data_IF_705848463097
#
_entry.id   IF_705848463097
#
_cell.length_a   1.000
_cell.length_b   1.000
_cell.length_c   1.000
_cell.angle_alpha   90.00
_cell.angle_beta   90.00
_cell.angle_gamma   90.00
#
_symmetry.space_group_name_H-M   'P 1'
#
loop_
_entity.id
_entity.type
_entity.pdbx_description
1 polymer ?
#
# COMPACT_ATOMS: atom_id res chain seq x y z
N UNK A 1 -64.92 -7.29 9.22
CA UNK A 1 -63.32 -6.15 8.90
C UNK A 1 -62.40 -7.61 9.22
N UNK A 2 -61.47 -8.18 7.80
CA UNK A 2 -60.60 -8.56 8.51
C UNK A 2 -59.52 -7.45 8.59
N UNK A 3 -58.94 -7.49 9.50
CA UNK A 3 -57.77 -6.26 10.01
C UNK A 3 -56.52 -7.35 9.03
N UNK A 4 -55.85 -6.43 8.53
CA UNK A 4 -54.62 -6.53 7.59
C UNK A 4 -53.39 -7.00 8.54
N UNK A 5 -53.02 -8.23 9.30
CA UNK A 5 -52.13 -8.43 9.85
C UNK A 5 -50.50 -9.22 9.18
N UNK A 6 -51.22 -9.01 8.17
CA UNK A 6 -49.91 -9.49 6.80
C UNK A 6 -48.93 -8.10 6.44
N UNK A 7 -49.89 -7.02 6.79
CA UNK A 7 -49.01 -5.63 6.39
C UNK A 7 -47.89 -5.01 7.31
N UNK A 8 -48.34 -5.55 9.01
CA UNK A 8 -47.17 -5.76 9.86
C UNK A 8 -45.81 -6.43 9.92
N UNK A 9 -46.22 -7.64 9.49
CA UNK A 9 -44.90 -8.61 9.07
C UNK A 9 -43.93 -8.48 8.10
N UNK A 10 -44.83 -7.66 7.55
CA UNK A 10 -43.90 -7.69 6.02
C UNK A 10 -43.29 -6.29 6.07
N UNK A 11 -43.79 -5.34 6.77
CA UNK A 11 -42.85 -4.10 7.52
C UNK A 11 -41.58 -4.65 8.13
N UNK A 12 -42.09 -5.89 9.09
CA UNK A 12 -40.85 -5.67 10.32
C UNK A 12 -39.73 -6.85 9.46
N UNK A 13 -40.13 -7.51 8.44
CA UNK A 13 -39.45 -7.71 7.47
C UNK A 13 -37.85 -7.29 7.00
N UNK A 14 -39.10 -6.08 6.50
CA UNK A 14 -38.29 -5.22 5.34
C UNK A 14 -37.40 -4.44 6.59
N UNK A 15 -37.51 -3.88 7.26
CA UNK A 15 -37.10 -3.26 8.53
C UNK A 15 -35.76 -4.03 8.97
N UNK A 16 -36.28 -5.50 9.31
CA UNK A 16 -34.94 -6.04 9.57
C UNK A 16 -33.45 -6.32 8.42
N UNK A 17 -34.15 -6.72 7.11
CA UNK A 17 -33.69 -6.40 6.15
C UNK A 17 -32.82 -5.49 6.25
N UNK A 18 -33.52 -4.36 6.43
CA UNK A 18 -32.62 -2.70 6.01
C UNK A 18 -31.65 -2.81 7.54
N UNK A 19 -31.82 -3.08 8.69
CA UNK A 19 -30.84 -3.28 9.44
C UNK A 19 -29.25 -4.23 9.30
N UNK A 20 -29.88 -5.37 9.01
CA UNK A 20 -28.96 -6.40 7.96
C UNK A 20 -28.04 -5.44 7.15
N UNK A 21 -28.65 -4.72 6.40
CA UNK A 21 -27.84 -4.25 5.44
C UNK A 21 -27.31 -3.04 5.83
N UNK A 22 -27.01 -2.29 6.95
CA UNK A 22 -26.47 -1.29 7.22
C UNK A 22 -25.77 -2.00 8.94
N UNK A 23 -26.11 -2.89 9.53
CA UNK A 23 -24.92 -3.85 10.05
C UNK A 23 -23.73 -3.81 9.49
N UNK A 24 -23.66 -4.71 7.96
CA UNK A 24 -22.79 -5.20 7.11
C UNK A 24 -21.92 -3.60 6.45
N UNK A 25 -22.53 -2.91 6.06
CA UNK A 25 -22.08 -1.87 5.53
C UNK A 25 -21.11 -0.74 6.86
N UNK A 26 -21.86 -1.18 7.91
CA UNK A 26 -20.75 -0.31 9.15
C UNK A 26 -19.76 -1.12 9.78
N UNK A 27 -19.37 -2.84 9.40
CA UNK A 27 -18.44 -3.37 9.55
C UNK A 27 -17.64 -3.40 8.00
N UNK A 28 -18.16 -2.78 6.79
CA UNK A 28 -16.87 -2.64 5.64
C UNK A 28 -16.10 -1.46 5.85
N UNK A 29 -16.83 -0.45 6.58
CA UNK A 29 -16.19 1.14 6.55
C UNK A 29 -15.19 0.94 6.73
N UNK A 30 -14.42 0.61 8.37
CA UNK A 30 -13.15 0.40 8.83
C UNK A 30 -12.19 -0.15 8.01
N UNK A 31 -12.66 -0.86 7.11
CA UNK A 31 -11.46 -2.07 6.33
C UNK A 31 -11.13 -1.27 4.95
N UNK A 32 -12.12 -0.22 4.51
CA UNK A 32 -12.57 0.62 3.61
C UNK A 32 -11.07 2.10 4.07
N UNK A 33 -11.31 2.13 4.75
CA UNK A 33 -10.48 3.19 5.53
C UNK A 33 -9.00 3.22 5.80
N UNK A 34 -8.58 1.85 6.28
CA UNK A 34 -7.34 1.14 6.61
C UNK A 34 -6.76 1.03 5.10
N UNK A 35 -7.27 0.84 4.07
CA UNK A 35 -6.83 1.11 2.88
C UNK A 35 -6.28 2.38 2.58
N UNK A 36 -7.50 3.19 2.37
CA UNK A 36 -6.61 4.34 2.17
C UNK A 36 -6.06 5.32 2.87
N UNK A 37 -6.11 4.85 3.95
CA UNK A 37 -4.60 5.13 5.25
C UNK A 37 -3.23 5.11 4.86
N UNK A 38 -3.04 3.93 4.05
CA UNK A 38 -2.69 2.92 3.79
C UNK A 38 -1.45 3.15 2.45
N UNK A 39 -2.89 3.53 1.59
CA UNK A 39 -2.51 4.51 0.20
C UNK A 39 -1.56 5.55 0.54
N UNK A 40 -2.33 6.56 1.32
CA UNK A 40 -2.05 8.10 1.36
C UNK A 40 -0.52 7.69 2.52
N UNK A 41 -0.03 7.08 2.78
CA UNK A 41 0.86 7.07 3.21
C UNK A 41 1.96 6.73 2.31
N UNK A 42 1.83 5.81 1.27
CA UNK A 42 2.82 5.54 0.59
C UNK A 42 3.13 6.32 -0.46
N UNK A 43 1.80 7.12 -0.66
CA UNK A 43 1.88 8.69 -1.50
C UNK A 43 2.98 9.61 -1.19
N UNK A 44 2.60 9.86 -0.02
CA UNK A 44 3.82 11.16 1.20
C UNK A 44 5.05 10.14 1.14
N UNK A 45 5.13 8.88 1.06
CA UNK A 45 6.73 8.48 1.34
C UNK A 45 7.12 9.13 -0.64
N UNK A 46 6.59 8.29 -1.65
CA UNK A 46 7.06 8.63 -2.64
C UNK A 46 7.73 10.36 -3.00
N UNK A 47 6.32 11.15 -2.56
CA UNK A 47 6.55 12.25 -3.10
C UNK A 47 7.92 12.91 -2.24
N UNK A 48 8.34 12.16 -0.98
CA UNK A 48 9.28 13.24 -0.18
C UNK A 48 10.90 12.40 -0.67
N UNK A 49 10.92 11.09 -1.07
CA UNK A 49 11.70 10.38 -1.13
C UNK A 49 12.14 9.95 -2.08
N UNK A 50 11.49 10.33 -3.28
CA UNK A 50 11.79 9.67 -4.72
C UNK A 50 11.55 10.86 -5.97
N UNK A 51 12.60 11.09 -5.96
CA UNK A 51 13.05 12.32 -7.49
C UNK A 51 13.48 11.92 -8.26
N UNK A 52 12.33 11.87 -9.55
CA UNK A 52 12.43 11.51 -11.24
C UNK A 52 14.00 12.65 -11.32
N UNK A 53 15.11 11.99 -11.74
CA UNK A 53 15.95 12.84 -12.53
C UNK A 53 16.02 14.19 -13.80
N UNK A 54 16.20 15.29 -13.35
CA UNK A 54 15.76 15.57 -14.20
C UNK A 54 16.60 15.68 -15.57
N UNK A 55 16.30 15.43 -16.47
CA UNK A 55 16.73 15.07 -17.71
C UNK A 55 17.90 16.30 -17.88
N UNK A 56 18.94 15.88 -17.17
CA UNK A 56 20.34 17.48 -17.83
C UNK A 56 20.84 16.71 -18.89
N UNK A 57 20.04 17.32 -19.98
CA UNK A 57 20.99 17.57 -21.66
C UNK A 57 22.22 17.94 -20.95
N UNK A 58 23.34 17.61 -20.21
CA UNK A 58 24.67 18.01 -19.95
C UNK A 58 25.67 16.73 -20.80
N UNK A 59 26.12 16.70 -22.18
CA UNK A 59 26.76 15.65 -23.09
C UNK A 59 27.59 15.09 -21.62
N UNK A 60 26.81 13.59 -21.71
CA UNK A 60 27.79 12.75 -20.76
C UNK A 60 28.59 12.17 -22.26
N UNK A 61 30.30 12.09 -21.92
CA UNK A 61 30.99 11.37 -22.46
C UNK A 61 30.45 10.17 -22.73
N UNK A 62 30.87 9.52 -24.20
CA UNK A 62 30.29 7.85 -24.22
C UNK A 62 31.52 7.31 -23.38
N UNK A 63 30.88 6.49 -22.42
CA UNK A 63 31.48 5.57 -21.83
C UNK A 63 30.88 4.39 -22.34
N UNK A 64 31.43 3.89 -22.91
CA UNK A 64 31.48 1.69 -23.54
C UNK A 64 31.03 1.34 -22.64
N UNK A 65 29.55 0.83 -22.20
CA UNK A 65 28.78 -0.18 -21.73
C UNK A 65 27.67 0.59 -20.43
N UNK A 66 27.01 1.70 -20.56
CA UNK A 66 25.87 2.38 -19.71
C UNK A 66 24.56 1.25 -20.14
N UNK A 67 24.35 -0.03 -20.04
CA UNK A 67 22.92 -0.48 -20.01
C UNK A 67 21.78 -0.35 -19.30
N UNK A 68 22.10 1.11 -19.07
CA UNK A 68 20.89 1.78 -18.34
C UNK A 68 20.00 2.51 -18.80
N UNK A 69 20.11 2.35 -20.45
CA UNK A 69 18.42 2.43 -20.98
C UNK A 69 17.46 2.06 -21.25
N UNK A 70 16.74 0.84 -20.39
CA UNK A 70 15.86 0.14 -19.69
C UNK A 70 15.54 0.55 -18.56
N UNK A 71 15.67 1.39 -18.07
CA UNK A 71 15.60 1.77 -16.27
C UNK A 71 14.89 3.62 -16.71
N UNK A 72 14.50 3.79 -15.80
CA UNK A 72 14.01 4.88 -15.61
C UNK A 72 15.04 5.64 -14.80
N UNK A 73 15.62 6.67 -14.90
CA UNK A 73 16.61 7.11 -13.44
C UNK A 73 15.74 8.09 -12.66
N UNK A 74 15.85 7.21 -11.38
CA UNK A 74 15.26 7.30 -9.97
C UNK A 74 16.45 7.64 -8.99
N UNK A 75 16.28 8.50 -8.68
CA UNK A 75 16.70 8.82 -6.99
C UNK A 75 16.35 8.40 -5.83
N UNK A 76 16.64 8.25 -5.30
CA UNK A 76 15.76 6.94 -4.11
C UNK A 76 16.60 7.38 -2.73
N UNK A 77 16.26 8.26 -2.16
CA UNK A 77 16.97 9.01 -0.70
C UNK A 77 16.88 7.74 0.45
N UNK A 78 17.18 6.45 -0.01
CA UNK A 78 17.36 5.56 0.94
C UNK A 78 18.25 6.17 2.42
N UNK A 79 18.76 6.29 2.70
CA UNK A 79 19.57 6.89 3.60
C UNK A 79 18.46 7.27 4.79
N UNK A 80 17.72 8.58 4.04
CA UNK A 80 16.22 9.32 4.81
C UNK A 80 15.76 8.14 5.32
N UNK A 81 15.22 7.15 3.94
CA UNK A 81 13.84 6.33 4.20
C UNK A 81 14.41 5.13 5.68
N UNK A 82 15.81 4.70 5.69
CA UNK A 82 16.06 3.84 6.18
C UNK A 82 15.99 4.64 8.13
N UNK A 83 15.98 5.70 8.30
CA UNK A 83 15.51 6.69 9.53
C UNK A 83 14.05 6.57 9.61
N UNK A 84 13.17 6.42 9.11
CA UNK A 84 11.94 6.74 9.14
C UNK A 84 11.66 4.59 9.96
N UNK A 85 12.48 3.70 9.20
CA UNK A 85 12.40 2.52 9.15
C UNK A 85 13.54 2.25 8.69
N UNK A 86 14.44 1.08 9.72
CA UNK A 86 15.94 0.46 9.58
C UNK A 86 15.71 -0.47 8.68
N UNK A 87 15.04 -1.30 8.37
CA UNK A 87 14.42 -2.23 7.66
C UNK A 87 14.15 -1.86 6.25
N UNK A 88 14.00 -0.89 5.55
CA UNK A 88 14.02 -0.54 4.33
C UNK A 88 15.48 -0.73 3.46
N UNK A 89 15.30 -1.30 2.34
CA UNK A 89 16.42 -1.58 2.01
C UNK A 89 16.51 -1.80 0.59
N UNK A 90 15.55 -1.27 -0.15
CA UNK A 90 14.85 -0.50 -1.38
C UNK A 90 13.85 0.02 -1.60
N UNK A 91 13.93 0.22 -3.19
CA UNK A 91 12.20 0.57 -3.31
C UNK A 91 11.71 -0.06 -4.96
N UNK A 92 10.71 -0.69 -5.03
CA UNK A 92 10.30 -1.13 -6.28
C UNK A 92 9.40 0.09 -7.05
N UNK A 93 9.47 0.28 -8.12
CA UNK A 93 8.87 1.02 -9.09
C UNK A 93 8.32 -0.16 -9.66
N UNK A 94 7.15 0.14 -10.82
CA UNK A 94 6.95 0.15 -12.27
C UNK A 94 6.86 0.80 -13.53
N UNK A 95 7.44 1.19 -13.98
CA UNK A 95 7.56 2.07 -15.15
C UNK A 95 5.88 2.46 -16.07
N UNK A 96 5.52 1.20 -15.81
CA UNK A 96 4.17 1.33 -16.83
C UNK A 96 2.77 1.38 -15.51
N UNK A 97 3.49 1.55 -14.61
CA UNK A 97 1.75 1.22 -13.28
C UNK A 97 2.58 2.17 -11.97
N UNK A 98 2.37 3.47 -12.35
CA UNK A 98 3.69 4.39 -11.55
C UNK A 98 2.71 4.57 -10.33
N UNK A 99 1.43 3.94 -9.98
CA UNK A 99 0.80 3.82 -8.79
C UNK A 99 1.49 2.74 -7.78
N UNK A 100 2.07 1.96 -8.73
CA UNK A 100 2.82 0.37 -7.83
C UNK A 100 4.01 0.92 -7.71
N UNK A 101 4.30 1.64 -6.43
CA UNK A 101 5.73 2.64 -6.30
C UNK A 101 5.91 2.02 -4.74
N UNK A 102 6.54 1.30 -4.21
CA UNK A 102 6.58 0.98 -2.68
C UNK A 102 7.99 0.42 -2.16
N UNK A 103 8.06 1.09 -0.89
CA UNK A 103 9.16 0.70 -0.37
C UNK A 103 9.71 -1.33 0.17
N UNK A 104 10.78 -1.58 0.08
CA UNK A 104 11.04 -2.86 0.20
C UNK A 104 11.67 -2.90 1.82
N UNK A 105 11.02 -3.99 2.35
CA UNK A 105 11.66 -4.30 3.78
C UNK A 105 12.03 -5.41 3.65
N UNK A 106 13.11 -5.50 4.56
CA UNK A 106 14.01 -6.56 4.98
C UNK A 106 14.32 -6.88 6.63
N UNK A 107 13.27 -7.67 7.47
CA UNK A 107 13.93 -7.77 8.63
C UNK A 107 14.58 -8.95 9.49
N UNK A 108 14.68 -10.21 8.90
CA UNK A 108 15.27 -11.03 8.36
C UNK A 108 14.31 -11.97 9.83
N UNK A 109 12.87 -11.20 9.89
CA UNK A 109 11.40 -12.52 10.36
C UNK A 109 10.36 -11.86 9.18
N UNK A 110 9.90 -13.57 8.84
CA UNK A 110 9.11 -13.35 7.66
C UNK A 110 8.00 -13.04 7.95
N UNK A 111 7.19 -13.33 9.15
CA UNK A 111 6.21 -12.45 9.80
C UNK A 111 5.64 -11.33 10.17
N UNK A 112 6.89 -9.93 10.18
CA UNK A 112 6.78 -8.83 10.81
C UNK A 112 6.12 -8.19 10.10
N UNK A 113 6.11 -8.00 8.86
CA UNK A 113 5.74 -7.30 7.63
C UNK A 113 4.55 -7.96 7.00
N UNK A 114 3.72 -8.90 7.27
CA UNK A 114 2.58 -9.41 6.37
C UNK A 114 1.63 -8.57 7.83
N UNK A 115 1.30 -8.09 8.69
CA UNK A 115 0.56 -7.53 9.14
C UNK A 115 0.46 -5.95 9.65
N UNK A 116 1.92 -5.26 9.32
CA UNK A 116 2.07 -4.29 9.70
C UNK A 116 2.81 -3.34 8.75
N UNK A 117 2.53 -2.06 9.08
CA UNK A 117 2.62 -1.07 7.94
C UNK A 117 4.45 -0.50 8.24
N UNK A 118 5.01 0.24 7.61
CA UNK A 118 6.38 0.83 7.25
C UNK A 118 7.36 1.26 9.31
N UNK A 119 5.58 1.79 9.92
CA UNK A 119 6.02 2.79 10.97
C UNK A 119 5.78 1.63 12.23
N UNK A 120 5.54 0.53 11.89
CA UNK A 120 5.09 -0.58 12.68
C UNK A 120 3.73 -0.85 13.15
N UNK A 121 2.87 -0.23 12.77
CA UNK A 121 1.08 -0.27 13.33
C UNK A 121 0.56 -1.38 12.44
N UNK A 122 -0.43 -2.12 13.11
CA UNK A 122 -1.40 -3.10 12.63
C UNK A 122 -2.17 -2.47 11.57
N UNK A 123 -1.88 -3.52 10.02
CA UNK A 123 -2.47 -3.08 8.93
C UNK A 123 -2.61 -4.53 8.18
N UNK A 124 -4.02 -4.45 7.71
CA UNK A 124 -3.98 -5.97 6.63
C UNK A 124 -3.55 -5.67 5.49
N UNK A 125 -2.90 -4.80 5.31
CA UNK A 125 -2.44 -4.16 3.80
C UNK A 125 -0.60 -5.15 3.83
N UNK A 126 -0.13 -4.97 5.16
CA UNK A 126 1.11 -5.25 5.46
C UNK A 126 2.35 -3.87 4.50
N UNK A 127 2.98 -4.85 4.15
CA UNK A 127 4.38 -4.28 3.65
C UNK A 127 4.88 -4.77 2.30
N UNK A 128 5.52 -4.64 1.42
CA UNK A 128 6.45 -5.50 0.65
C UNK A 128 7.90 -5.49 1.35
N UNK A 129 7.90 -6.95 1.64
CA UNK A 129 9.11 -7.07 2.17
C UNK A 129 10.13 -8.40 1.77
N UNK A 130 11.10 -8.73 1.58
CA UNK A 130 12.10 -10.09 1.28
C UNK A 130 11.86 -10.98 2.44
N UNK A 131 11.63 -12.17 1.64
CA UNK A 131 11.33 -13.66 2.56
C UNK A 131 13.20 -13.34 3.12
N UNK A 132 13.53 -13.92 3.90
CA UNK A 132 15.14 -14.66 4.53
C UNK A 132 15.10 -15.74 3.96
N UNK A 133 15.77 -15.99 3.44
CA UNK A 133 16.97 -17.37 2.79
C UNK A 133 17.33 -18.04 4.16
N UNK A 134 15.98 -19.21 4.60
CA UNK A 134 16.42 -19.92 5.48
C UNK A 134 17.98 -20.53 4.64
N UNK A 135 18.73 -20.58 5.24
CA UNK A 135 20.10 -21.34 4.67
C UNK A 135 20.07 -23.06 5.20
N UNK A 136 19.82 -23.96 4.52
CA UNK A 136 19.57 -25.51 5.04
C UNK A 136 20.97 -25.92 5.03
#
# INVERSE_FOLDING_TARGET
>A
MKQNKSSRSTVLLFLLGVALIVAALIMLVPDLWIYKQSNDTYEALKENYISEKAENTEVAEETEGDDSWWYTDVDVKLEELQQVNADIIGWIRFDNLEQLSYPVLYSGDDEKYLRTDIYGNQTIAGCIFMEGMKQK
#
